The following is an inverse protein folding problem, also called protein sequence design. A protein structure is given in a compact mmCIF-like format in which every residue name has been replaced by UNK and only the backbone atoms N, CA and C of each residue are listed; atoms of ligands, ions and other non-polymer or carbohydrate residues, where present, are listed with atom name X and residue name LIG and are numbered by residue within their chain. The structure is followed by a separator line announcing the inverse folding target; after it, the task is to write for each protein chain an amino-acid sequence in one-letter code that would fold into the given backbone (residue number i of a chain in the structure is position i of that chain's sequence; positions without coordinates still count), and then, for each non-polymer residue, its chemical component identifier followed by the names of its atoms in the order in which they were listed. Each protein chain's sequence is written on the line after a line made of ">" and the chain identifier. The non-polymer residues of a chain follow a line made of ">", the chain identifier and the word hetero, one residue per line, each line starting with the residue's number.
data_IF_093162541341
#
_entry.id   IF_093162541341
#
_cell.length_a   1.000
_cell.length_b   1.000
_cell.length_c   1.000
_cell.angle_alpha   90.00
_cell.angle_beta   90.00
_cell.angle_gamma   90.00
#
_symmetry.space_group_name_H-M   'P 1'
#
loop_
_entity.id
_entity.type
_entity.pdbx_description
1 polymer ?
#
# COMPACT_ATOMS: atom_id res chain seq x y z
N UNK A 1 -4.54 -31.46 20.82
CA UNK A 1 -5.49 -31.46 19.82
C UNK A 1 -6.77 -31.61 20.24
N UNK A 2 -8.03 -31.84 19.52
CA UNK A 2 -8.87 -30.73 18.34
C UNK A 2 -10.00 -29.90 19.15
N UNK A 3 -9.79 -28.80 17.83
CA UNK A 3 -10.92 -28.30 17.50
C UNK A 3 -12.07 -27.48 18.45
N UNK A 4 -11.83 -26.03 18.12
CA UNK A 4 -12.74 -25.23 17.17
C UNK A 4 -14.18 -25.00 17.51
N UNK A 5 -15.00 -24.29 17.86
CA UNK A 5 -16.63 -23.80 17.05
C UNK A 5 -16.48 -22.64 17.22
N UNK A 6 -17.01 -21.90 16.01
CA UNK A 6 -17.42 -20.51 15.58
C UNK A 6 -18.83 -19.82 16.71
N UNK A 7 -18.17 -18.66 17.17
CA UNK A 7 -19.30 -18.16 17.58
C UNK A 7 -20.15 -17.06 16.30
N UNK A 8 -21.22 -17.54 15.56
CA UNK A 8 -21.78 -16.55 14.37
C UNK A 8 -22.17 -15.28 15.22
N UNK A 9 -22.64 -14.70 14.23
CA UNK A 9 -23.23 -13.36 14.28
C UNK A 9 -24.56 -13.88 15.20
N UNK A 10 -24.90 -13.63 16.70
CA UNK A 10 -26.33 -12.74 17.17
C UNK A 10 -26.63 -11.85 17.03
N UNK A 11 -27.35 -11.88 16.15
CA UNK A 11 -28.30 -10.26 16.12
C UNK A 11 -29.44 -10.42 16.79
N UNK A 12 -29.43 -9.72 17.87
CA UNK A 12 -30.10 -9.33 18.98
C UNK A 12 -31.42 -9.32 18.59
N UNK A 13 -32.01 -9.94 18.87
CA UNK A 13 -33.32 -10.65 19.63
C UNK A 13 -34.28 -9.28 19.32
N UNK A 14 -35.10 -9.16 18.54
CA UNK A 14 -36.80 -8.66 18.00
C UNK A 14 -37.50 -9.61 19.01
N UNK A 15 -37.95 -9.67 20.50
CA UNK A 15 -38.22 -10.57 21.07
C UNK A 15 -39.92 -9.92 20.66
N UNK A 16 -41.53 -10.69 20.17
CA UNK A 16 -42.66 -10.86 19.85
C UNK A 16 -43.25 -11.45 20.44
N UNK A 17 -43.32 -11.67 21.59
CA UNK A 17 -44.74 -12.58 22.14
C UNK A 17 -45.93 -11.36 21.51
N UNK A 18 -46.94 -12.31 21.16
CA UNK A 18 -48.77 -11.91 21.24
C UNK A 18 -48.98 -11.94 19.98
N UNK A 19 -50.04 -12.57 19.81
CA UNK A 19 -51.37 -12.67 19.04
C UNK A 19 -51.00 -12.98 17.28
N UNK A 20 -51.00 -13.99 16.51
CA UNK A 20 -51.48 -14.30 15.17
C UNK A 20 -52.44 -13.20 14.80
N UNK A 21 -52.17 -12.28 13.99
CA UNK A 21 -53.01 -10.90 13.14
C UNK A 21 -52.55 -11.65 12.02
N UNK A 22 -53.40 -12.49 11.15
CA UNK A 22 -53.33 -12.70 9.74
C UNK A 22 -52.57 -11.35 8.87
N UNK A 23 -51.29 -11.42 8.74
CA UNK A 23 -50.50 -10.06 7.74
C UNK A 23 -51.43 -10.79 6.41
N UNK A 24 -51.63 -9.06 5.93
CA UNK A 24 -52.60 -9.24 4.47
C UNK A 24 -51.20 -9.29 3.32
N UNK A 25 -50.98 -9.58 2.74
CA UNK A 25 -50.63 -9.89 1.45
C UNK A 25 -49.66 -8.66 1.15
N UNK A 26 -50.51 -7.72 1.24
CA UNK A 26 -49.79 -5.85 1.11
C UNK A 26 -48.89 -5.66 2.34
N UNK A 27 -48.85 -5.71 3.36
CA UNK A 27 -47.87 -5.84 4.88
C UNK A 27 -46.77 -7.05 4.51
N UNK A 28 -47.03 -8.33 3.87
CA UNK A 28 -45.88 -9.26 3.39
C UNK A 28 -44.95 -8.45 2.11
N UNK A 29 -45.75 -8.12 1.22
CA UNK A 29 -45.15 -7.71 -0.07
C UNK A 29 -44.38 -6.07 0.72
N UNK A 30 -44.55 -5.09 1.69
CA UNK A 30 -44.04 -4.17 2.00
C UNK A 30 -42.79 -4.95 2.80
N UNK A 31 -43.15 -5.90 3.88
CA UNK A 31 -42.05 -6.25 4.26
C UNK A 31 -40.69 -6.97 3.31
N UNK A 32 -41.27 -7.45 1.92
CA UNK A 32 -40.56 -7.98 1.07
C UNK A 32 -39.81 -6.88 1.04
N UNK A 33 -40.80 -5.54 0.41
CA UNK A 33 -40.12 -4.93 -0.33
C UNK A 33 -39.12 -3.90 0.75
N UNK A 34 -39.31 -3.88 1.86
CA UNK A 34 -38.29 -3.76 3.26
C UNK A 34 -37.22 -4.02 3.30
N UNK A 35 -37.32 -5.65 3.43
CA UNK A 35 -36.47 -6.48 3.12
C UNK A 35 -35.08 -6.59 1.66
N UNK A 36 -36.03 -5.97 0.86
CA UNK A 36 -34.93 -5.82 -0.85
C UNK A 36 -34.45 -4.45 -1.01
N UNK A 37 -35.35 -3.25 0.06
CA UNK A 37 -34.57 -2.10 0.20
C UNK A 37 -33.54 -1.96 1.05
N UNK A 38 -33.62 -2.57 2.47
CA UNK A 38 -32.48 -2.63 3.07
C UNK A 38 -30.87 -3.22 2.73
N UNK A 39 -31.39 -3.91 1.93
CA UNK A 39 -29.83 -4.28 0.77
C UNK A 39 -29.18 -3.09 -0.08
N UNK A 40 -30.34 -2.55 -0.90
CA UNK A 40 -29.44 -1.66 -1.44
C UNK A 40 -28.45 -0.01 -1.27
N UNK A 41 -28.03 -0.04 -0.05
CA UNK A 41 -27.55 1.23 0.71
C UNK A 41 -26.82 0.33 1.73
N UNK A 42 -26.08 -0.68 1.54
CA UNK A 42 -24.66 -0.83 2.70
C UNK A 42 -23.36 -0.27 2.09
N UNK A 43 -23.67 0.79 2.35
CA UNK A 43 -22.54 1.49 1.33
C UNK A 43 -21.12 1.51 2.16
N UNK A 44 -20.72 0.53 2.90
CA UNK A 44 -19.84 0.18 3.60
C UNK A 44 -19.68 1.00 4.56
N UNK A 45 -20.58 2.08 5.35
CA UNK A 45 -20.40 2.84 6.08
C UNK A 45 -20.06 2.54 7.22
N UNK A 46 -20.73 1.42 7.89
CA UNK A 46 -20.39 0.79 8.73
C UNK A 46 -18.81 -0.19 9.11
N UNK A 47 -18.28 -0.27 8.31
CA UNK A 47 -17.01 -1.02 7.70
C UNK A 47 -15.50 0.80 7.75
N UNK A 48 -16.45 1.66 7.31
CA UNK A 48 -15.62 2.64 7.46
C UNK A 48 -15.59 3.27 8.77
N UNK A 49 -16.66 3.39 9.47
CA UNK A 49 -16.78 3.89 11.09
C UNK A 49 -15.87 2.84 11.59
N UNK A 50 -16.01 1.74 11.87
CA UNK A 50 -15.43 0.99 12.64
C UNK A 50 -13.94 0.64 12.20
N UNK A 51 -13.57 0.72 11.20
CA UNK A 51 -11.75 0.49 10.90
C UNK A 51 -11.52 2.37 11.41
N UNK A 52 -12.39 3.22 11.22
CA UNK A 52 -11.61 4.60 11.87
C UNK A 52 -11.24 4.58 13.39
N UNK A 53 -12.55 3.42 13.96
CA UNK A 53 -12.53 3.30 15.16
C UNK A 53 -10.83 2.35 16.00
N UNK A 54 -10.11 2.01 14.70
CA UNK A 54 -8.96 1.11 14.89
C UNK A 54 -9.08 -0.10 15.07
N UNK A 55 -10.73 -0.84 14.59
CA UNK A 55 -11.11 -1.92 14.42
C UNK A 55 -9.88 -2.66 13.14
N UNK A 56 -8.66 -3.85 13.52
CA UNK A 56 -7.83 -4.18 12.41
C UNK A 56 -8.48 -5.00 11.64
N UNK A 57 -9.80 -5.69 11.70
CA UNK A 57 -10.54 -6.46 10.51
C UNK A 57 -11.20 -5.45 9.67
N UNK A 58 -11.58 -4.25 10.31
CA UNK A 58 -12.25 -3.42 8.84
C UNK A 58 -11.10 -2.53 8.15
N UNK A 59 -9.92 -2.58 9.18
CA UNK A 59 -9.21 -2.12 7.79
C UNK A 59 -8.15 -2.69 7.45
N UNK A 60 -8.23 -4.12 7.40
CA UNK A 60 -8.22 -5.33 6.64
C UNK A 60 -9.41 -5.10 5.37
N UNK A 61 -10.23 -5.07 5.76
CA UNK A 61 -11.75 -4.83 4.85
C UNK A 61 -11.62 -3.78 3.68
N UNK A 62 -11.06 -2.79 4.09
CA UNK A 62 -10.52 -1.49 3.60
C UNK A 62 -9.42 -1.52 2.34
N UNK A 63 -8.31 -2.25 2.77
CA UNK A 63 -7.77 -3.22 1.04
C UNK A 63 -8.39 -3.89 0.86
N UNK A 64 -9.24 -4.37 0.83
CA UNK A 64 -9.99 -5.43 -0.29
C UNK A 64 -11.26 -4.16 -1.54
N UNK A 65 -11.40 -3.23 -0.62
CA UNK A 65 -12.08 -2.49 -2.23
C UNK A 65 -11.42 -2.47 -3.24
N UNK A 66 -12.34 -2.68 -4.23
CA UNK A 66 -12.10 -3.13 -5.34
C UNK A 66 -11.97 -4.47 -5.66
N UNK A 67 -12.21 -5.32 -5.53
CA UNK A 67 -11.60 -6.58 -5.74
C UNK A 67 -12.69 -7.01 -6.56
N UNK A 68 -12.19 -7.93 -7.68
CA UNK A 68 -13.45 -8.15 -8.45
C UNK A 68 -13.92 -9.68 -7.99
N UNK A 69 -12.82 -10.37 -7.20
CA UNK A 69 -13.49 -11.93 -6.13
C UNK A 69 -14.60 -11.28 -5.42
N UNK A 70 -14.62 -10.33 -4.88
CA UNK A 70 -15.34 -9.87 -3.55
C UNK A 70 -16.35 -8.97 -3.98
N UNK A 71 -17.29 -9.28 -4.88
CA UNK A 71 -18.60 -8.48 -5.71
C UNK A 71 -19.26 -7.80 -4.59
N UNK A 72 -19.31 -6.44 -4.36
CA UNK A 72 -19.95 -5.64 -3.11
C UNK A 72 -21.28 -5.89 -3.76
N UNK A 73 -21.99 -5.71 -2.71
CA UNK A 73 -23.53 -5.01 -3.06
C UNK A 73 -24.01 -3.97 -4.05
N UNK A 74 -23.19 -3.48 -3.94
CA UNK A 74 -23.07 -2.10 -4.91
C UNK A 74 -21.32 -1.72 -5.37
N UNK A 75 -21.02 -1.53 -6.52
CA UNK A 75 -19.76 -1.72 -7.53
C UNK A 75 -18.68 -0.36 -7.01
N UNK A 76 -17.62 -0.76 -5.93
CA UNK A 76 -17.28 0.86 -5.50
C UNK A 76 -16.42 1.35 -6.37
N UNK A 77 -16.75 2.31 -6.51
CA UNK A 77 -16.58 3.57 -7.29
C UNK A 77 -15.05 4.28 -6.44
N UNK A 78 -14.65 4.72 -7.81
CA UNK A 78 -13.08 5.32 -7.50
C UNK A 78 -13.36 6.43 -6.16
N UNK A 79 -14.48 6.66 -5.91
CA UNK A 79 -14.62 8.00 -4.51
C UNK A 79 -14.17 6.86 -3.27
N UNK A 80 -15.02 5.75 -3.29
CA UNK A 80 -14.89 5.12 -2.20
C UNK A 80 -12.98 4.16 -1.86
N UNK A 81 -12.44 4.03 -3.26
CA UNK A 81 -11.17 3.79 -3.33
C UNK A 81 -10.71 5.05 -2.39
N UNK A 82 -10.73 6.25 -2.86
CA UNK A 82 -10.00 7.28 -2.84
C UNK A 82 -9.81 7.51 -1.09
N UNK A 83 -11.37 7.70 -0.33
CA UNK A 83 -11.75 7.97 0.89
C UNK A 83 -11.06 6.60 1.90
N UNK A 84 -10.83 5.20 1.10
CA UNK A 84 -9.86 4.00 1.79
C UNK A 84 -8.46 4.81 2.11
N UNK A 85 -8.20 5.28 1.15
CA UNK A 85 -6.58 5.46 1.31
C UNK A 85 -6.55 6.71 2.64
N UNK A 86 -7.30 7.57 2.69
CA UNK A 86 -7.41 8.98 3.99
C UNK A 86 -7.84 8.39 4.71
N UNK A 87 -8.59 7.06 4.68
CA UNK A 87 -8.38 6.20 6.41
C UNK A 87 -7.61 5.58 6.60
N UNK A 88 -6.58 4.92 5.58
CA UNK A 88 -5.55 3.92 6.37
C UNK A 88 -4.78 4.98 6.96
N UNK A 89 -4.34 5.97 6.46
CA UNK A 89 -3.04 7.25 6.43
C UNK A 89 -3.06 7.22 7.98
N UNK A 90 -3.95 7.88 9.25
CA UNK A 90 -3.52 7.42 10.31
C UNK A 90 -3.17 5.71 11.06
N UNK A 91 -3.34 5.27 10.43
CA UNK A 91 -2.87 3.70 10.88
C UNK A 91 -1.89 3.78 10.51
N UNK A 92 -1.23 4.25 9.39
CA UNK A 92 0.65 3.95 8.93
C UNK A 92 1.05 4.78 10.06
N UNK A 93 0.97 5.18 10.68
CA UNK A 93 1.56 5.92 12.02
C UNK A 93 1.35 5.61 13.18
N UNK A 94 0.39 4.32 13.68
CA UNK A 94 0.17 3.92 14.62
C UNK A 94 0.92 3.58 15.26
N UNK A 95 1.43 3.73 16.88
CA UNK A 95 2.37 2.97 17.80
C UNK A 95 2.13 2.20 18.16
N UNK A 96 1.17 1.27 17.60
CA UNK A 96 0.89 -0.78 17.44
C UNK A 96 1.58 -1.10 16.15
N UNK A 97 2.96 -1.86 16.36
CA UNK A 97 3.58 -2.11 14.78
C UNK A 97 2.21 -3.41 14.36
N UNK A 98 1.55 -4.35 14.57
CA UNK A 98 0.74 -4.81 14.45
C UNK A 98 -0.08 -3.75 13.62
N UNK A 99 -1.15 -2.83 13.66
CA UNK A 99 -2.06 -2.31 13.27
C UNK A 99 -1.29 -1.47 12.33
N UNK A 100 0.41 -1.14 12.25
CA UNK A 100 0.71 -0.24 11.50
C UNK A 100 1.36 -1.25 9.88
N UNK A 101 1.51 -2.71 10.52
CA UNK A 101 1.83 -3.61 9.14
C UNK A 101 0.50 -4.05 8.44
N UNK A 102 -0.74 -4.06 9.21
CA UNK A 102 -2.09 -4.15 8.69
C UNK A 102 -2.25 -3.35 7.61
N UNK A 103 -1.98 -1.68 8.33
CA UNK A 103 -2.96 -0.77 7.44
C UNK A 103 -1.97 -1.19 6.48
N UNK A 104 -0.58 -1.18 6.01
CA UNK A 104 0.26 -1.26 4.80
C UNK A 104 0.16 -2.14 3.97
N UNK A 105 -0.18 -3.35 4.50
CA UNK A 105 -0.52 -5.06 3.44
C UNK A 105 -2.46 -3.77 2.91
N UNK A 106 -3.16 -3.28 3.65
CA UNK A 106 -4.39 -3.15 2.83
C UNK A 106 -3.97 -1.61 2.29
N UNK A 107 -3.43 -0.98 2.64
CA UNK A 107 -2.73 0.26 1.25
C UNK A 107 -1.98 -0.60 0.32
N UNK A 108 -1.18 -1.59 0.24
CA UNK A 108 -0.49 -2.05 -0.94
C UNK A 108 -1.77 -2.84 -1.45
N UNK A 109 -2.58 -3.56 -1.30
CA UNK A 109 -3.86 -4.16 -1.77
C UNK A 109 -4.28 -2.85 -3.01
N UNK A 110 -4.84 -1.92 -1.55
CA UNK A 110 -5.37 -1.27 -2.82
C UNK A 110 -4.85 -0.35 -3.66
N UNK A 111 -3.69 0.11 -3.80
CA UNK A 111 -2.64 0.47 -4.94
C UNK A 111 -2.15 -0.33 -6.09
N UNK A 112 -2.25 -1.88 -5.95
CA UNK A 112 -2.11 -2.96 -6.71
C UNK A 112 -3.95 -2.85 -7.67
N UNK A 113 -4.98 -2.12 -6.98
CA UNK A 113 -5.96 -2.32 -7.85
C UNK A 113 -6.18 -0.76 -8.43
N UNK A 114 -5.50 -0.39 -7.93
CA UNK A 114 -5.65 1.36 -8.13
C UNK A 114 -4.64 2.44 -8.54
N UNK A 115 -3.69 1.87 -9.34
CA UNK A 115 -2.19 2.46 -9.29
C UNK A 115 -2.88 3.67 -10.32
N UNK A 116 -3.41 4.20 -11.27
CA UNK A 116 -3.71 5.61 -11.47
C UNK A 116 -3.90 6.58 -10.15
N UNK A 117 -4.92 6.23 -9.44
CA UNK A 117 -5.34 7.05 -8.18
C UNK A 117 -4.16 7.71 -7.46
N UNK A 118 -3.63 6.07 -7.31
CA UNK A 118 -2.54 6.65 -6.06
C UNK A 118 -1.42 7.24 -6.96
N UNK A 119 -1.06 7.27 -8.12
CA UNK A 119 -0.08 8.38 -8.75
C UNK A 119 -0.47 9.30 -9.16
N UNK A 120 -1.14 9.88 -9.25
CA UNK A 120 -2.50 11.30 -9.24
C UNK A 120 -2.30 11.71 -7.95
N UNK A 121 -3.01 11.16 -6.61
CA UNK A 121 -3.60 11.60 -5.81
C UNK A 121 -2.79 11.62 -4.53
N UNK A 122 -2.19 10.41 -4.49
CA UNK A 122 -2.23 9.55 -2.46
C UNK A 122 -0.13 9.46 -2.51
N UNK A 123 0.38 9.91 -3.85
CA UNK A 123 2.05 9.51 -3.69
C UNK A 123 2.85 9.50 -3.07
N UNK A 124 2.39 10.78 -1.92
CA UNK A 124 3.21 10.96 -1.24
C UNK A 124 2.99 10.39 0.22
N UNK A 125 1.67 9.44 0.29
CA UNK A 125 1.16 8.84 1.22
C UNK A 125 2.38 7.28 2.13
N UNK A 126 3.54 7.25 1.10
CA UNK A 126 4.92 6.48 1.54
C UNK A 126 5.50 6.93 1.75
N UNK A 127 5.99 8.54 1.67
CA UNK A 127 7.36 9.34 2.57
C UNK A 127 6.95 9.29 3.87
N UNK A 128 6.41 8.96 4.62
CA UNK A 128 5.93 9.17 6.55
C UNK A 128 6.87 7.23 6.63
N UNK A 129 6.58 6.52 5.92
CA UNK A 129 6.55 4.92 5.97
C UNK A 129 8.09 5.14 5.95
N UNK A 130 8.78 5.58 4.91
CA UNK A 130 9.89 5.55 4.26
C UNK A 130 10.86 6.35 5.00
N UNK A 131 10.44 7.32 6.37
CA UNK A 131 11.10 7.72 6.82
C UNK A 131 11.01 7.17 8.81
N UNK A 132 9.97 6.59 8.93
CA UNK A 132 9.45 5.28 10.28
C UNK A 132 10.48 4.71 10.17
N UNK A 133 10.51 4.57 11.95
CA UNK A 133 11.83 3.60 12.74
C UNK A 133 11.59 2.43 12.23
N UNK A 134 10.41 2.01 11.71
CA UNK A 134 10.10 0.36 11.65
C UNK A 134 10.86 0.04 10.18
N UNK A 135 12.21 -0.90 10.64
CA UNK A 135 12.88 -1.16 9.06
C UNK A 135 12.07 -1.91 8.45
N UNK A 136 11.27 -3.07 8.65
CA UNK A 136 10.41 -3.93 8.28
C UNK A 136 9.41 -3.37 7.20
N UNK A 137 8.77 -2.33 7.98
CA UNK A 137 7.90 -1.21 7.01
C UNK A 137 8.64 -0.48 5.46
N UNK A 138 10.11 -0.04 6.30
CA UNK A 138 10.80 0.89 5.00
C UNK A 138 11.27 -0.12 3.59
N UNK A 139 11.76 -1.20 4.42
CA UNK A 139 11.85 -2.23 3.02
C UNK A 139 11.01 -2.42 2.30
N UNK A 140 9.66 -2.63 2.89
CA UNK A 140 8.39 -2.98 2.07
C UNK A 140 7.68 -1.74 1.11
N UNK A 141 8.28 -0.21 1.74
CA UNK A 141 7.81 0.51 1.58
C UNK A 141 8.58 1.41 -0.02
N UNK A 142 10.22 0.72 -0.17
CA UNK A 142 10.89 0.80 -0.80
C UNK A 142 10.31 0.41 -1.68
N UNK A 143 10.26 -1.34 -1.64
CA UNK A 143 10.03 -2.30 -2.35
C UNK A 143 8.61 -1.84 -3.38
N UNK A 144 7.22 -1.39 -2.81
CA UNK A 144 6.53 -0.82 -3.17
C UNK A 144 6.71 0.06 -4.20
N UNK A 145 7.26 1.28 -3.82
CA UNK A 145 7.84 2.16 -4.74
C UNK A 145 8.38 1.71 -5.88
N UNK A 146 9.02 0.46 -6.12
CA UNK A 146 9.74 -0.08 -7.12
C UNK A 146 9.22 -0.78 -8.01
N UNK A 147 8.20 -1.46 -7.61
CA UNK A 147 7.14 -2.04 -8.10
C UNK A 147 6.18 -1.02 -9.02
N UNK A 148 5.67 0.39 -8.45
CA UNK A 148 5.17 0.97 -8.60
C UNK A 148 6.10 2.24 -10.18
N UNK A 149 7.18 1.96 -10.03
CA UNK A 149 8.14 2.47 -10.71
C UNK A 149 8.19 3.86 -10.62
N UNK A 150 8.40 4.30 -9.15
CA UNK A 150 8.04 5.60 -8.82
C UNK A 150 9.72 5.87 -7.75
N UNK A 151 9.90 7.23 -8.13
CA UNK A 151 10.81 7.67 -7.48
C UNK A 151 10.66 8.90 -5.95
N UNK A 152 11.51 9.03 -5.33
CA UNK A 152 11.00 9.40 -4.02
C UNK A 152 12.33 10.41 -3.69
N UNK A 153 12.83 11.20 -3.11
CA UNK A 153 13.59 12.20 -2.48
C UNK A 153 14.53 10.82 -1.10
N UNK A 154 12.94 10.40 0.10
CA UNK A 154 13.21 9.57 0.87
C UNK A 154 14.01 8.19 0.34
N UNK A 155 13.80 7.73 -1.07
CA UNK A 155 14.19 7.00 -1.12
C UNK A 155 16.19 7.10 -1.41
N UNK A 156 16.64 8.21 -1.87
CA UNK A 156 17.94 8.75 -1.84
C UNK A 156 18.66 8.06 -0.17
N UNK A 157 17.80 8.73 0.26
CA UNK A 157 18.43 8.23 1.63
C UNK A 157 18.52 7.11 1.87
N UNK A 158 17.39 6.34 1.88
CA UNK A 158 17.48 5.13 2.44
C UNK A 158 18.57 3.95 1.82
N UNK A 159 19.63 4.78 0.63
CA UNK A 159 20.35 3.65 0.37
C UNK A 159 21.68 3.77 1.00
N UNK A 160 21.44 4.56 2.10
CA UNK A 160 22.56 4.13 3.27
C UNK A 160 21.63 3.60 4.44
N UNK A 161 20.81 3.33 4.48
CA UNK A 161 20.24 2.49 5.95
C UNK A 161 20.94 1.64 6.36
N UNK A 162 21.20 1.72 7.80
CA UNK A 162 21.38 0.59 8.64
C UNK A 162 20.74 -0.90 8.21
N UNK A 163 19.70 -1.24 7.86
CA UNK A 163 19.16 -2.30 7.63
C UNK A 163 19.57 -2.69 6.74
N UNK A 164 20.19 -3.27 6.03
CA UNK A 164 20.69 -4.01 4.27
C UNK A 164 19.37 -4.35 4.18
N UNK A 165 18.27 -4.66 4.50
CA UNK A 165 17.40 -5.01 3.24
C UNK A 165 16.78 -3.63 2.75
N UNK A 166 16.54 -2.80 4.13
CA UNK A 166 16.46 -1.60 3.38
C UNK A 166 16.72 -1.04 1.99
N UNK A 167 18.40 -0.80 2.34
CA UNK A 167 19.19 0.15 1.76
C UNK A 167 19.11 -0.87 -0.09
N UNK A 168 19.13 -2.36 0.25
CA UNK A 168 18.98 -3.00 -0.96
C UNK A 168 17.83 -2.99 -1.78
N UNK A 169 16.71 -2.39 -1.00
CA UNK A 169 15.26 -2.28 -1.60
C UNK A 169 15.26 -0.76 -2.13
N UNK A 170 15.69 0.31 -1.86
CA UNK A 170 15.73 1.55 -1.52
C UNK A 170 17.13 1.34 -3.37
N UNK A 171 17.78 1.07 -3.37
CA UNK A 171 18.98 1.27 -4.02
C UNK A 171 18.05 -0.03 -5.58
N UNK A 172 17.13 -0.56 -5.45
CA UNK A 172 16.42 -1.69 -6.61
C UNK A 172 15.23 -0.63 -6.99
N UNK A 173 14.73 -0.33 -5.91
CA UNK A 173 13.68 0.80 -6.00
C UNK A 173 14.19 2.39 -7.24
N UNK A 174 15.18 3.00 -6.97
CA UNK A 174 15.65 3.81 -7.39
C UNK A 174 15.91 3.43 -9.07
N UNK A 175 16.39 2.18 -9.36
CA UNK A 175 16.96 1.31 -10.31
C UNK A 175 15.44 1.14 -11.66
N UNK A 176 14.76 0.41 -10.46
CA UNK A 176 13.33 0.39 -11.24
C UNK A 176 12.44 1.93 -11.98
N UNK A 177 12.85 2.90 -11.05
CA UNK A 177 12.02 3.92 -11.42
C UNK A 177 13.03 4.66 -12.58
N UNK A 178 13.99 3.96 -13.01
CA UNK A 178 15.20 4.94 -13.69
C UNK A 178 15.36 6.22 -13.41
N UNK A 179 15.56 6.63 -11.97
CA UNK A 179 15.90 7.93 -11.74
C UNK A 179 17.48 8.40 -11.66
N UNK A 180 17.27 9.43 -12.81
CA UNK A 180 18.36 9.84 -12.93
C UNK A 180 19.08 10.64 -12.42
N UNK A 181 18.79 11.01 -10.79
CA UNK A 181 19.08 12.23 -9.86
C UNK A 181 19.65 11.14 -9.26
N UNK A 182 19.23 9.90 -9.25
CA UNK A 182 19.89 8.86 -8.02
C UNK A 182 21.00 8.14 -8.88
N UNK A 183 22.26 8.65 -9.94
CA UNK A 183 23.38 8.12 -9.81
C UNK A 183 24.29 8.03 -9.26
N UNK A 184 24.33 9.25 -8.55
CA UNK A 184 25.53 9.72 -7.47
C UNK A 184 25.50 8.38 -5.90
N UNK A 185 24.06 8.42 -5.36
CA UNK A 185 23.50 7.69 -4.25
C UNK A 185 24.01 6.42 -5.10
N UNK A 186 23.54 5.64 -6.48
CA UNK A 186 23.38 4.92 -6.57
C UNK A 186 24.87 4.05 -6.79
N UNK A 187 26.22 5.41 -7.39
CA UNK A 187 27.69 5.05 -7.47
C UNK A 187 28.48 5.08 -5.80
N UNK A 188 27.46 5.67 -4.62
CA UNK A 188 27.60 5.73 -3.21
C UNK A 188 27.39 3.90 -3.06
N UNK A 189 26.53 3.52 -3.44
CA UNK A 189 25.76 2.52 -3.04
C UNK A 189 26.76 0.87 -3.32
N UNK A 190 28.15 1.03 -4.25
CA UNK A 190 28.80 0.51 -4.60
C UNK A 190 29.93 -0.07 -4.07
N UNK A 191 29.67 0.81 -2.57
CA UNK A 191 31.32 0.63 -1.77
C UNK A 191 30.93 -0.23 -0.53
N UNK A 192 29.41 -0.78 -0.60
CA UNK A 192 28.88 -1.38 0.18
C UNK A 192 28.25 -2.92 -0.11
N UNK A 193 28.81 -3.92 0.31
CA UNK A 193 29.19 -5.39 -0.37
C UNK A 193 27.38 -5.67 -0.72
N UNK A 194 26.46 -5.44 0.24
CA UNK A 194 24.76 -6.03 0.36
C UNK A 194 24.48 -4.85 -0.49
N UNK A 195 24.69 -3.68 -1.16
CA UNK A 195 23.97 -3.08 -2.27
C UNK A 195 24.85 -2.73 -3.29
N UNK A 196 25.69 -3.54 -3.73
CA UNK A 196 26.85 -3.66 -4.91
C UNK A 196 25.68 -4.10 -6.20
N UNK A 197 25.31 -5.41 -6.08
CA UNK A 197 24.93 -5.82 -7.45
C UNK A 197 23.47 -5.40 -7.56
N UNK A 198 22.77 -5.16 -6.48
CA UNK A 198 21.56 -3.75 -7.09
C UNK A 198 22.20 -2.57 -7.37
N UNK A 199 23.28 -2.36 -6.96
CA UNK A 199 23.78 -0.57 -7.51
C UNK A 199 24.26 -0.90 -9.17
N UNK A 200 25.04 -1.83 -9.21
CA UNK A 200 25.07 -2.00 -10.65
C UNK A 200 24.24 -2.35 -11.47
N UNK A 201 23.46 -3.30 -11.16
CA UNK A 201 21.64 -3.18 -12.15
C UNK A 201 21.18 -1.70 -12.13
N UNK A 202 21.05 -1.11 -10.94
CA UNK A 202 19.97 0.16 -11.17
C UNK A 202 20.73 1.49 -12.09
N UNK A 203 21.60 1.44 -12.05
CA UNK A 203 23.08 2.19 -12.55
C UNK A 203 23.15 1.88 -13.91
N UNK A 204 22.87 0.67 -14.27
CA UNK A 204 22.69 0.13 -15.66
C UNK A 204 21.73 0.09 -16.51
N UNK A 205 20.53 0.61 -15.48
CA UNK A 205 19.18 1.08 -15.97
C UNK A 205 18.86 2.47 -16.41
N UNK A 206 19.34 2.95 -14.98
CA UNK A 206 19.16 4.62 -15.31
C UNK A 206 19.93 5.29 -16.21
N UNK A 207 21.60 5.02 -16.52
CA UNK A 207 22.67 5.61 -17.44
C UNK A 207 22.47 5.02 -18.80
N UNK A 208 21.63 3.50 -18.93
CA UNK A 208 21.42 2.86 -19.95
C UNK A 208 23.10 2.05 -20.66
N UNK A 209 24.17 2.07 -19.54
CA UNK A 209 25.40 1.97 -20.03
C UNK A 209 25.45 0.24 -19.38
N UNK A 210 24.86 -1.01 -20.18
CA UNK A 210 25.03 -2.19 -19.79
C UNK A 210 25.90 -2.97 -19.68
N UNK A 211 27.13 -2.38 -20.45
CA UNK A 211 28.43 -3.36 -20.48
C UNK A 211 29.52 -3.27 -19.25
N UNK A 212 29.14 -1.67 -18.33
CA UNK A 212 29.81 -1.67 -17.17
C UNK A 212 29.17 -2.79 -16.24
N UNK A 213 29.75 -3.67 -15.73
CA UNK A 213 30.07 -4.73 -14.55
C UNK A 213 30.59 -4.81 -13.10
N UNK A 214 31.90 -3.68 -13.68
CA UNK A 214 32.29 -3.56 -12.38
C UNK A 214 32.90 -2.45 -11.69
N UNK A 215 32.71 -2.48 -10.60
CA UNK A 215 32.47 -1.21 -9.56
C UNK A 215 33.89 0.13 -10.11
N UNK A 216 35.32 -0.41 -10.43
CA UNK A 216 35.83 0.45 -11.45
C UNK A 216 35.75 0.85 -12.37
N UNK A 217 34.60 -0.15 -13.22
CA UNK A 217 34.34 0.61 -14.85
C UNK A 217 33.54 1.82 -14.22
N UNK A 218 32.51 1.55 -13.24
CA UNK A 218 31.34 2.42 -12.88
C UNK A 218 32.32 4.02 -12.49
N UNK A 219 33.45 3.76 -11.49
CA UNK A 219 34.49 4.56 -11.08
C UNK A 219 35.02 5.68 -12.10
N UNK A 220 35.37 4.74 -13.17
CA UNK A 220 35.77 5.34 -13.96
C UNK A 220 35.24 5.83 -15.12
N UNK A 221 33.77 5.30 -15.44
CA UNK A 221 33.08 6.22 -15.79
C UNK A 221 32.71 7.59 -15.48
N UNK A 222 32.17 7.37 -13.77
CA UNK A 222 31.90 8.89 -13.05
C UNK A 222 32.92 9.75 -13.44
N UNK A 223 33.93 9.63 -13.59
CA UNK A 223 35.39 10.49 -13.58
C UNK A 223 35.35 10.96 -15.07
N UNK A 224 34.48 10.32 -16.35
CA UNK A 224 34.49 10.91 -17.18
C UNK A 224 33.46 11.65 -17.93
N UNK A 225 32.45 11.86 -17.13
CA UNK A 225 31.35 12.13 -17.26
C UNK A 225 30.53 12.77 -16.25
N UNK A 226 31.28 14.14 -14.95
CA UNK A 226 30.92 14.77 -14.24
C UNK A 226 29.66 15.47 -15.32
N UNK A 227 29.20 15.79 -15.34
CA UNK A 227 27.79 16.66 -16.20
C UNK A 227 26.43 15.61 -15.96
N UNK A 228 26.96 14.18 -15.76
CA UNK A 228 25.97 13.63 -15.44
C UNK A 228 25.23 13.44 -14.22
N UNK A 229 26.41 13.52 -13.41
CA UNK A 229 26.18 13.62 -12.01
C UNK A 229 25.50 15.39 -11.35
N UNK A 230 25.89 16.19 -12.31
CA UNK A 230 25.23 17.20 -11.62
C UNK A 230 24.20 18.14 -12.72
N UNK A 231 23.10 16.76 -13.41
CA UNK A 231 21.96 17.25 -13.89
C UNK A 231 21.00 17.60 -12.57
N UNK A 232 20.37 18.42 -12.93
CA UNK A 232 19.38 18.91 -11.89
C UNK A 232 17.78 18.39 -11.56
N UNK A 233 17.09 18.30 -10.60
CA UNK A 233 16.66 17.04 -10.65
C UNK A 233 15.57 17.67 -11.49
N UNK A 234 14.20 16.70 -11.78
CA UNK A 234 13.18 16.95 -12.61
C UNK A 234 11.90 17.51 -12.15
#
# INVERSE_FOLDING_TARGET
>A
MPRASSSGCSCATCACTGSRSAMSRAALLALCALALAGCQTCDASATFVAAEQGELRFVHEVGELGDPAIPPPNSYGLKRISEGYALLTPHLQSSDPFARLHAFEALRRLIQRSKPLFRDSHRELLDPVLRGEDPELRWRAAWLLGRLELSRPALHALTKDEDPRVAERAVWALGRAKDGEAVEVLLAALEREETREPAIKALQRTTGKRRIETVEGWRSWAKEQPQELEKPPR
#
